data_IF_831683631342
#
_entry.id   IF_831683631342
#
_cell.length_a   1.000
_cell.length_b   1.000
_cell.length_c   1.000
_cell.angle_alpha   90.00
_cell.angle_beta   90.00
_cell.angle_gamma   90.00
#
_symmetry.space_group_name_H-M   'P 1'
#
loop_
_entity.id
_entity.type
_entity.pdbx_description
1 polymer ?
#
# COMPACT_ATOMS: atom_id res chain seq x y z
N UNK A 1 16.74 -10.20 -21.96
CA UNK A 1 16.36 -8.69 -21.53
C UNK A 1 15.85 -8.90 -20.73
N UNK A 2 15.78 -8.69 -19.34
CA UNK A 2 15.32 -9.11 -18.12
C UNK A 2 14.84 -7.03 -17.53
N UNK A 3 13.66 -7.58 -17.61
CA UNK A 3 13.10 -5.69 -17.66
C UNK A 3 13.16 -5.92 -16.24
N UNK A 4 13.97 -5.13 -15.51
CA UNK A 4 14.12 -4.71 -14.06
C UNK A 4 12.83 -3.49 -13.93
N UNK A 5 11.41 -3.55 -14.02
CA UNK A 5 10.79 -2.50 -13.59
C UNK A 5 10.93 -1.90 -12.16
N UNK A 6 11.63 -0.76 -12.22
CA UNK A 6 12.15 0.10 -11.27
C UNK A 6 10.89 0.86 -10.98
N UNK A 7 10.03 -0.03 -10.15
CA UNK A 7 8.64 0.54 -9.58
C UNK A 7 8.97 1.93 -8.35
N UNK A 8 8.56 3.23 -9.40
CA UNK A 8 9.22 4.16 -8.80
C UNK A 8 8.00 4.08 -7.53
N UNK A 9 8.93 4.20 -6.47
CA UNK A 9 7.84 4.75 -5.20
C UNK A 9 6.65 5.76 -5.39
N UNK A 10 5.07 5.43 -5.24
CA UNK A 10 4.12 6.01 -5.58
C UNK A 10 4.00 7.17 -4.40
N UNK A 11 3.60 8.15 -4.92
CA UNK A 11 3.49 9.47 -3.68
C UNK A 11 2.21 9.43 -3.53
N UNK A 12 0.91 8.83 -3.89
CA UNK A 12 -0.30 8.91 -3.90
C UNK A 12 -0.98 7.65 -3.65
N UNK A 13 -1.75 7.32 -2.86
CA UNK A 13 -2.89 5.68 -3.08
C UNK A 13 -3.29 5.74 -4.27
N UNK A 14 -3.95 6.61 -5.48
CA UNK A 14 -4.58 6.55 -6.44
C UNK A 14 -3.36 6.25 -7.27
N UNK A 15 -1.89 6.66 -7.01
CA UNK A 15 -0.82 6.40 -7.69
C UNK A 15 -0.58 4.74 -7.85
N UNK A 16 -0.25 4.34 -6.85
CA UNK A 16 -0.20 3.04 -5.79
C UNK A 16 -1.28 2.30 -6.20
N UNK A 17 -2.28 2.61 -6.56
CA UNK A 17 -3.40 1.92 -7.06
C UNK A 17 -4.03 1.35 -8.56
N UNK A 18 -3.32 3.11 -9.49
CA UNK A 18 -2.83 2.81 -10.56
C UNK A 18 -1.60 1.89 -11.64
N UNK A 19 -0.64 1.66 -10.44
CA UNK A 19 0.36 0.75 -10.28
C UNK A 19 -0.02 -0.44 -10.28
N UNK A 20 -0.84 -0.61 -9.29
CA UNK A 20 -1.32 -2.10 -8.90
C UNK A 20 -2.28 -2.53 -10.06
N UNK A 21 -3.55 -1.80 -10.97
CA UNK A 21 -3.95 -2.30 -11.79
C UNK A 21 -3.11 -2.11 -13.38
N UNK A 22 -2.36 -1.03 -13.95
CA UNK A 22 -1.99 -0.58 -14.64
C UNK A 22 -1.05 -2.12 -15.23
N UNK A 23 0.35 -2.32 -14.03
CA UNK A 23 1.62 -3.03 -14.03
C UNK A 23 1.25 -4.71 -14.31
N UNK A 24 -0.31 -5.11 -14.08
CA UNK A 24 -1.11 -6.14 -14.06
C UNK A 24 0.18 -7.21 -13.57
N UNK A 25 0.77 -6.72 -12.08
CA UNK A 25 1.60 -7.45 -11.64
C UNK A 25 1.23 -8.72 -11.31
N UNK A 26 1.70 -9.67 -11.86
CA UNK A 26 1.76 -11.03 -11.06
C UNK A 26 1.99 -11.21 -9.68
N UNK A 27 0.85 -10.43 -8.73
CA UNK A 27 1.57 -10.12 -6.99
C UNK A 27 1.35 -11.91 -6.91
N UNK A 28 1.48 -12.47 -6.18
CA UNK A 28 0.95 -13.78 -5.75
C UNK A 28 -0.10 -13.34 -5.20
N UNK A 29 -1.14 -14.19 -4.91
CA UNK A 29 -2.16 -13.82 -4.49
C UNK A 29 -2.07 -13.24 -2.74
N UNK A 30 -1.56 -13.58 -1.78
CA UNK A 30 -0.94 -12.88 -1.07
C UNK A 30 -0.42 -11.35 -0.89
N UNK A 31 0.72 -11.10 -1.73
CA UNK A 31 0.60 -9.89 -2.25
C UNK A 31 -0.34 -8.50 -2.48
N UNK A 32 -1.19 -9.47 -3.48
CA UNK A 32 -2.38 -8.92 -3.97
C UNK A 32 -3.37 -8.37 -3.04
N UNK A 33 -3.45 -9.13 -2.14
CA UNK A 33 -4.62 -9.49 -0.82
C UNK A 33 -4.37 -8.50 0.20
N UNK A 34 -2.70 -8.01 0.54
CA UNK A 34 -2.62 -7.07 1.02
C UNK A 34 -2.62 -5.49 0.51
N UNK A 35 -2.45 -5.35 -0.99
CA UNK A 35 -2.66 -4.34 -1.83
C UNK A 35 -4.03 -3.84 -1.63
N UNK A 36 -4.88 -4.78 -1.77
CA UNK A 36 -6.38 -4.89 -2.34
C UNK A 36 -6.91 -4.42 -0.95
N UNK A 37 -6.63 -5.23 0.51
CA UNK A 37 -6.72 -4.38 2.01
C UNK A 37 -6.47 -3.32 1.97
N UNK A 38 -5.25 -2.61 1.86
CA UNK A 38 -4.96 -1.26 1.95
C UNK A 38 -5.33 -0.47 1.07
N UNK A 39 -5.79 -0.62 0.20
CA UNK A 39 -6.64 0.36 -0.82
C UNK A 39 -8.16 0.27 -0.20
N UNK A 40 -8.87 -0.54 0.34
CA UNK A 40 -10.01 -0.78 0.76
C UNK A 40 -10.43 -0.21 2.61
N UNK A 41 -8.83 -0.38 3.46
CA UNK A 41 -9.20 0.00 4.69
C UNK A 41 -7.85 0.74 4.70
N UNK A 42 -7.75 2.06 4.09
CA UNK A 42 -6.59 2.85 4.76
C UNK A 42 -6.68 2.99 6.03
N UNK A 43 -7.10 2.88 7.00
CA UNK A 43 -7.35 3.18 8.28
C UNK A 43 -6.51 2.33 9.08
N UNK A 44 -6.74 1.07 8.52
CA UNK A 44 -5.92 0.02 8.86
C UNK A 44 -4.49 0.28 9.09
N UNK A 45 -3.95 0.41 7.64
CA UNK A 45 -2.53 0.92 7.10
C UNK A 45 -2.49 1.75 7.70
N UNK A 46 -3.02 3.48 7.72
CA UNK A 46 -2.30 4.56 8.64
C UNK A 46 -2.67 4.93 9.82
N UNK A 47 -3.36 4.08 10.79
CA UNK A 47 -3.29 3.96 12.16
C UNK A 47 -2.50 2.58 12.89
N UNK A 48 -2.92 1.80 11.87
CA UNK A 48 -2.14 0.19 12.87
C UNK A 48 -0.66 0.10 12.26
N UNK A 49 -0.32 -0.99 12.72
CA UNK A 49 1.08 -1.34 13.04
C UNK A 49 1.45 -2.71 11.53
N UNK A 50 2.61 -2.85 11.32
CA UNK A 50 2.70 -4.17 10.57
C UNK A 50 1.98 -5.26 10.67
N UNK A 51 2.25 -5.68 11.89
CA UNK A 51 1.05 -6.70 12.41
C UNK A 51 -0.15 -6.98 12.33
N UNK A 52 -0.80 -5.89 12.20
CA UNK A 52 -1.91 -5.11 12.43
C UNK A 52 -2.78 -5.36 10.98
N UNK A 53 -1.66 -4.90 9.94
CA UNK A 53 -2.34 -5.07 8.43
C UNK A 53 -1.92 -6.73 8.29
N UNK A 54 -1.18 -7.25 8.93
CA UNK A 54 -0.69 -8.79 8.11
C UNK A 54 -1.54 -9.89 8.52
N UNK A 55 -2.07 -9.61 10.04
CA UNK A 55 -2.99 -10.18 10.52
C UNK A 55 -4.30 -10.07 9.37
N UNK A 56 -4.65 -8.99 9.31
CA UNK A 56 -6.24 -8.44 8.84
C UNK A 56 -5.50 -9.38 6.92
N UNK A 57 -4.37 -9.01 6.89
CA UNK A 57 -4.75 -9.66 5.47
C UNK A 57 -4.34 -11.07 5.12
N UNK A 58 -3.56 -11.92 6.50
CA UNK A 58 -3.93 -13.31 6.97
C UNK A 58 -2.58 -13.69 6.49
N UNK A 59 -1.69 -12.45 6.84
CA UNK A 59 -0.22 -12.87 5.92
C UNK A 59 1.05 -12.42 7.25
N UNK A 60 2.29 -12.89 6.93
CA UNK A 60 3.02 -12.62 7.83
C UNK A 60 3.76 -11.17 7.36
N UNK A 61 4.35 -10.47 8.81
CA UNK A 61 4.65 -9.21 8.36
C UNK A 61 5.97 -8.58 7.31
N UNK A 62 6.61 -10.10 7.34
CA UNK A 62 7.74 -9.73 6.43
C UNK A 62 6.64 -10.09 4.96
N UNK A 63 5.49 -10.62 4.51
CA UNK A 63 5.14 -10.40 3.55
C UNK A 63 4.82 -9.03 3.05
N UNK A 64 4.66 -8.37 4.18
CA UNK A 64 3.86 -6.85 4.31
C UNK A 64 4.89 -6.20 3.70
N UNK A 65 6.36 -6.57 4.66
CA UNK A 65 7.57 -5.95 4.12
C UNK A 65 8.18 -5.83 2.46
N UNK A 66 7.71 -7.14 2.08
CA UNK A 66 8.20 -7.47 0.60
C UNK A 66 6.99 -6.92 -0.46
N UNK A 67 5.77 -6.66 0.28
CA UNK A 67 4.88 -6.05 -0.92
C UNK A 67 5.52 -4.57 -0.68
N UNK A 68 5.80 -3.64 0.47
CA UNK A 68 6.34 -2.30 0.51
C UNK A 68 7.49 -2.40 -0.38
N UNK A 69 8.81 -3.10 -0.10
CA UNK A 69 9.80 -3.12 -0.55
C UNK A 69 9.45 -3.33 -2.58
N UNK A 70 8.49 -4.05 -3.12
CA UNK A 70 8.17 -4.46 -4.20
C UNK A 70 7.89 -3.22 -4.77
N UNK A 71 6.83 -2.19 -3.74
CA UNK A 71 6.24 -0.75 -4.69
C UNK A 71 7.28 0.34 -4.25
N UNK A 72 8.74 0.06 -3.50
CA UNK A 72 9.81 0.94 -3.78
C UNK A 72 9.40 1.36 -2.61
N UNK A 73 9.08 0.82 -1.52
CA UNK A 73 9.26 1.39 0.11
C UNK A 73 10.36 1.10 0.30
N UNK A 74 11.43 1.50 1.19
CA UNK A 74 12.64 0.80 2.15
C UNK A 74 11.67 0.35 3.74
N UNK A 75 10.81 0.76 4.22
CA UNK A 75 10.27 0.74 5.14
C UNK A 75 8.76 0.60 5.39
N UNK A 76 8.07 0.25 6.32
CA UNK A 76 6.54 0.83 6.59
C UNK A 76 5.63 1.88 7.37
N UNK A 77 7.03 2.27 7.83
CA UNK A 77 6.99 4.24 8.01
C UNK A 77 6.17 4.55 7.01
N UNK A 78 6.75 4.63 6.01
CA UNK A 78 6.99 5.33 4.62
C UNK A 78 5.47 4.94 4.05
N UNK A 79 5.06 3.56 3.92
CA UNK A 79 4.05 3.11 3.42
C UNK A 79 2.98 3.63 4.21
N UNK A 80 2.80 3.39 5.54
CA UNK A 80 2.00 4.19 6.95
C UNK A 80 2.37 5.55 6.28
N UNK A 81 2.62 6.53 6.11
CA UNK A 81 2.79 8.19 5.98
C UNK A 81 1.85 8.14 4.53
N UNK A 82 2.12 7.90 3.68
CA UNK A 82 1.20 7.75 2.67
C UNK A 82 -0.10 7.48 2.80
N UNK A 83 -0.97 6.01 3.43
CA UNK A 83 -1.93 6.75 3.67
C UNK A 83 -2.35 7.02 4.39
N UNK A 84 -1.87 7.98 5.48
CA UNK A 84 -2.34 9.15 6.33
C UNK A 84 -2.18 10.14 5.87
N UNK A 85 -1.13 10.62 4.67
CA UNK A 85 -2.00 11.87 3.45
C UNK A 85 -2.89 11.64 3.10
N UNK A 86 -3.05 10.36 2.73
CA UNK A 86 -4.52 10.22 1.37
C UNK A 86 -5.59 10.40 2.29
N UNK A 87 -5.63 9.84 3.65
CA UNK A 87 -6.70 9.77 4.51
C UNK A 87 -6.96 11.60 5.48
N UNK A 88 -5.96 12.12 5.02
CA UNK A 88 -5.56 13.76 5.71
C UNK A 88 -6.64 14.40 4.27
N UNK A 89 -6.27 14.15 3.07
CA UNK A 89 -6.26 14.72 2.07
C UNK A 89 -8.01 14.24 1.07
N UNK A 90 -8.28 12.94 1.94
CA UNK A 90 -10.13 12.89 1.89
C UNK A 90 -9.82 13.61 2.65
N UNK A 91 -10.26 13.77 3.97
CA UNK A 91 -10.96 14.43 5.56
C UNK A 91 -10.56 16.28 4.96
N UNK A 92 -9.77 16.45 4.30
CA UNK A 92 -9.76 17.96 3.80
C UNK A 92 -10.43 18.20 2.47
N UNK A 93 -10.89 17.22 1.84
CA UNK A 93 -11.90 17.24 0.50
C UNK A 93 -13.00 17.10 0.91
N UNK A 94 -13.54 16.57 1.86
CA UNK A 94 -14.63 15.99 2.61
C UNK A 94 -15.34 17.26 3.42
N UNK A 95 -14.35 18.52 3.46
CA UNK A 95 -14.40 19.68 4.93
C UNK A 95 -16.26 20.00 4.78
N UNK A 96 -16.52 20.03 5.90
CA UNK A 96 -18.21 20.64 5.93
C UNK A 96 -17.80 21.94 5.68
N UNK A 97 -19.28 22.35 5.27
CA UNK A 97 -20.11 23.68 5.09
C UNK A 97 -19.85 23.88 6.46
#
# INVERSE_FOLDING_TARGET
MSTHQTLTKPRSVSELKGMIVAAGLRLPEQQERVARTALARPDIVAFGTISSLASECVVSPSTVMRVASALGFDNFKEFKLLFQQHLRSIAANNGPF
#
